data_IF_959848181590
#
_entry.id   IF_959848181590
#
_cell.length_a   1.000
_cell.length_b   1.000
_cell.length_c   1.000
_cell.angle_alpha   90.00
_cell.angle_beta   90.00
_cell.angle_gamma   90.00
#
_symmetry.space_group_name_H-M   'P 1'
#
loop_
_entity.id
_entity.type
_entity.pdbx_description
1 polymer ?
#
# COMPACT_ATOMS: atom_id res chain seq x y z
N UNK A 1 27.89 -32.92 28.43
CA UNK A 1 27.01 -32.17 27.44
C UNK A 1 27.26 -31.89 26.24
N UNK A 2 26.44 -32.63 25.44
CA UNK A 2 25.76 -32.23 23.73
C UNK A 2 26.67 -31.01 23.40
N UNK A 3 27.45 -31.36 22.49
CA UNK A 3 28.59 -29.75 22.00
C UNK A 3 27.77 -29.44 21.11
N UNK A 4 26.48 -28.96 21.43
CA UNK A 4 25.69 -28.76 20.22
C UNK A 4 25.60 -27.31 19.01
N UNK A 5 26.92 -26.68 19.95
CA UNK A 5 27.48 -25.60 18.62
C UNK A 5 28.50 -25.92 18.02
N UNK A 6 29.28 -26.89 18.56
CA UNK A 6 30.42 -27.13 17.56
C UNK A 6 30.16 -27.96 16.50
N UNK A 7 28.78 -29.12 16.60
CA UNK A 7 28.34 -29.64 15.84
C UNK A 7 26.93 -28.86 14.56
N UNK A 8 26.92 -27.62 15.30
CA UNK A 8 25.70 -27.00 14.46
C UNK A 8 27.19 -26.36 13.39
N UNK A 9 28.15 -25.61 14.03
CA UNK A 9 29.23 -24.94 13.41
C UNK A 9 29.81 -26.31 12.02
N UNK A 10 30.04 -27.10 12.19
CA UNK A 10 30.55 -28.08 11.29
C UNK A 10 29.88 -28.48 10.29
N UNK A 11 28.09 -28.89 10.79
CA UNK A 11 27.31 -29.12 9.77
C UNK A 11 26.85 -28.19 8.68
N UNK A 12 26.75 -27.04 9.52
CA UNK A 12 26.64 -25.63 8.62
C UNK A 12 27.85 -25.60 7.55
N UNK A 13 29.08 -25.33 8.06
CA UNK A 13 30.10 -25.32 7.17
C UNK A 13 29.78 -26.31 5.57
N UNK A 14 29.38 -27.20 6.20
CA UNK A 14 29.47 -29.02 5.37
C UNK A 14 27.98 -28.42 4.16
N UNK A 15 27.10 -27.82 5.05
CA UNK A 15 25.91 -27.25 4.02
C UNK A 15 26.48 -26.17 2.95
N UNK A 16 27.32 -25.45 3.50
CA UNK A 16 27.80 -24.49 2.14
C UNK A 16 29.27 -25.22 1.31
N UNK A 17 29.02 -26.07 1.59
CA UNK A 17 30.24 -26.75 0.79
C UNK A 17 31.65 -26.32 1.34
N UNK A 18 31.63 -25.92 2.46
CA UNK A 18 33.21 -25.17 2.63
C UNK A 18 34.13 -26.11 3.08
N UNK A 19 35.51 -26.23 2.82
CA UNK A 19 36.49 -26.84 3.57
C UNK A 19 36.92 -25.98 5.14
N UNK A 20 37.47 -26.85 5.98
CA UNK A 20 37.93 -26.38 7.11
C UNK A 20 38.72 -24.88 6.35
N UNK A 21 39.49 -24.98 5.78
CA UNK A 21 40.55 -23.63 5.58
C UNK A 21 39.86 -22.65 4.69
N UNK A 22 39.08 -22.81 3.74
CA UNK A 22 37.93 -21.75 3.61
C UNK A 22 37.33 -21.03 4.48
N UNK A 23 36.17 -21.88 5.30
CA UNK A 23 35.58 -20.91 6.35
C UNK A 23 36.72 -20.24 7.32
N UNK A 24 37.74 -21.09 7.53
CA UNK A 24 38.38 -20.25 8.66
C UNK A 24 39.19 -19.09 7.86
N UNK A 25 39.60 -19.06 6.23
CA UNK A 25 40.11 -17.79 6.05
C UNK A 25 38.78 -16.71 5.05
N UNK A 26 37.64 -17.06 4.90
CA UNK A 26 36.29 -16.22 5.08
C UNK A 26 36.49 -15.25 6.64
N UNK A 27 36.83 -16.48 7.49
CA UNK A 27 36.38 -14.99 8.87
C UNK A 27 37.69 -15.13 9.72
N UNK A 28 38.85 -14.78 8.78
CA UNK A 28 39.90 -14.83 9.04
C UNK A 28 40.81 -15.05 9.98
N UNK A 29 40.52 -16.21 10.43
CA UNK A 29 41.06 -17.02 11.64
C UNK A 29 41.78 -18.21 10.88
N UNK A 30 42.81 -18.83 12.11
CA UNK A 30 43.32 -20.00 11.71
C UNK A 30 42.81 -21.28 11.48
N UNK A 31 43.02 -21.70 10.52
CA UNK A 31 42.17 -23.52 10.21
C UNK A 31 42.29 -24.66 11.90
N UNK A 32 42.93 -24.02 12.23
CA UNK A 32 43.09 -24.76 14.04
C UNK A 32 42.05 -24.13 14.96
N UNK A 33 42.06 -22.98 14.53
CA UNK A 33 41.30 -22.41 15.39
C UNK A 33 39.81 -22.74 15.28
N UNK A 34 38.97 -22.89 14.25
CA UNK A 34 37.78 -23.13 13.89
C UNK A 34 37.63 -24.70 14.08
N UNK A 35 38.76 -26.06 13.96
CA UNK A 35 38.76 -27.69 14.48
C UNK A 35 38.80 -27.51 15.67
N UNK A 36 38.78 -26.41 16.46
CA UNK A 36 39.17 -26.76 17.84
C UNK A 36 37.48 -26.50 18.31
N UNK A 37 36.90 -25.06 17.66
CA UNK A 37 35.35 -24.70 17.98
C UNK A 37 34.92 -25.98 17.30
N UNK A 38 34.78 -26.23 16.40
CA UNK A 38 33.86 -27.49 15.46
C UNK A 38 34.19 -28.80 16.59
N UNK A 39 35.05 -29.01 17.53
CA UNK A 39 35.79 -30.18 18.11
C UNK A 39 34.88 -29.66 19.78
N UNK A 40 34.71 -28.68 19.91
CA UNK A 40 34.16 -28.35 21.29
C UNK A 40 35.18 -27.68 22.17
N UNK A 41 36.62 -27.54 22.09
CA UNK A 41 37.80 -27.72 22.43
C UNK A 41 37.75 -26.30 23.20
N UNK A 42 37.24 -25.41 22.39
CA UNK A 42 37.30 -24.05 22.99
C UNK A 42 35.87 -23.66 22.11
N UNK A 43 35.57 -22.12 22.36
CA UNK A 43 34.51 -21.38 21.95
C UNK A 43 35.56 -20.46 21.29
N UNK A 44 34.87 -19.31 20.36
CA UNK A 44 35.01 -18.21 19.94
C UNK A 44 34.41 -17.34 20.82
N UNK A 45 35.08 -16.08 20.26
CA UNK A 45 34.75 -14.83 21.02
C UNK A 45 33.24 -14.26 21.14
N UNK A 46 33.12 -13.98 21.80
CA UNK A 46 31.62 -13.52 21.41
C UNK A 46 31.39 -12.46 20.89
N UNK A 47 32.23 -11.47 20.15
CA UNK A 47 32.51 -10.71 18.88
C UNK A 47 32.42 -11.29 17.51
N UNK A 48 33.11 -12.90 17.90
CA UNK A 48 32.96 -13.49 16.45
C UNK A 48 31.46 -14.44 16.35
N UNK A 49 30.74 -14.18 17.12
CA UNK A 49 29.43 -15.18 16.68
C UNK A 49 28.59 -14.30 15.38
N UNK A 50 28.71 -13.28 15.53
CA UNK A 50 28.26 -11.97 14.48
C UNK A 50 28.31 -12.27 12.82
N UNK A 51 29.81 -12.70 13.17
CA UNK A 51 30.37 -13.14 11.97
C UNK A 51 30.43 -14.55 11.30
N UNK A 52 30.36 -15.63 12.49
CA UNK A 52 29.71 -16.74 12.08
C UNK A 52 28.63 -16.69 11.53
N UNK A 53 27.25 -16.02 12.41
CA UNK A 53 26.17 -16.41 12.08
C UNK A 53 25.63 -15.66 10.75
N UNK A 54 26.86 -14.48 10.09
CA UNK A 54 26.57 -14.54 8.52
C UNK A 54 27.17 -15.27 7.53
N UNK A 55 28.29 -15.76 8.11
CA UNK A 55 29.20 -16.74 7.40
C UNK A 55 28.11 -17.77 6.61
N UNK A 56 27.00 -17.95 7.81
CA UNK A 56 26.47 -19.72 7.50
C UNK A 56 24.95 -19.11 7.32
N UNK A 57 24.77 -18.10 7.12
CA UNK A 57 23.12 -17.23 6.91
C UNK A 57 22.48 -17.96 8.04
N UNK A 58 22.55 -17.91 9.23
CA UNK A 58 22.27 -18.15 10.47
C UNK A 58 22.03 -17.16 11.71
N UNK A 59 21.11 -17.18 12.34
CA UNK A 59 21.62 -16.27 13.76
C UNK A 59 22.08 -16.73 14.61
N UNK A 60 22.75 -15.81 15.63
CA UNK A 60 23.60 -16.34 16.89
C UNK A 60 22.81 -17.44 17.63
N UNK A 61 21.32 -17.32 18.14
CA UNK A 61 20.71 -18.16 18.82
C UNK A 61 20.76 -19.56 17.85
N UNK A 62 20.63 -19.72 16.40
CA UNK A 62 20.44 -20.71 15.80
C UNK A 62 22.01 -21.97 15.65
N UNK A 63 23.04 -20.84 16.46
CA UNK A 63 24.29 -21.67 16.18
C UNK A 63 24.20 -22.77 17.48
N UNK A 64 23.18 -22.33 18.53
CA UNK A 64 22.86 -23.08 19.49
C UNK A 64 22.11 -24.01 19.34
N UNK A 65 21.10 -24.50 18.80
CA UNK A 65 19.96 -24.75 18.44
C UNK A 65 20.04 -26.31 17.56
N UNK A 66 19.33 -27.39 18.41
CA UNK A 66 19.19 -28.49 18.36
C UNK A 66 18.81 -28.72 16.18
N UNK A 67 18.12 -27.84 15.59
CA UNK A 67 17.68 -27.63 14.31
C UNK A 67 17.87 -26.31 13.63
N UNK A 68 18.57 -26.35 13.22
CA UNK A 68 19.20 -25.10 12.67
C UNK A 68 19.31 -25.28 10.95
N UNK A 69 18.24 -24.79 10.28
CA UNK A 69 18.42 -24.61 8.52
C UNK A 69 19.01 -23.40 8.26
N UNK A 70 20.22 -23.82 7.28
CA UNK A 70 20.48 -22.45 6.75
C UNK A 70 19.92 -22.62 5.68
N UNK A 71 19.87 -20.69 5.91
CA UNK A 71 18.90 -19.90 4.41
C UNK A 71 20.19 -20.12 3.08
N UNK A 72 19.42 -19.77 2.09
CA UNK A 72 20.88 -19.71 0.64
C UNK A 72 21.82 -18.46 0.96
N UNK A 73 20.86 -17.29 1.23
CA UNK A 73 21.75 -16.47 1.70
C UNK A 73 20.98 -15.51 2.89
N UNK A 74 22.06 -14.51 3.23
CA UNK A 74 21.67 -13.65 4.95
C UNK A 74 20.45 -12.85 4.70
N UNK A 75 19.78 -12.39 3.31
CA UNK A 75 18.69 -11.67 3.27
C UNK A 75 17.41 -12.17 3.11
N UNK A 76 17.68 -13.73 2.72
CA UNK A 76 16.76 -14.67 2.79
C UNK A 76 16.26 -15.08 4.45
N UNK A 77 18.03 -15.07 4.68
CA UNK A 77 17.36 -15.15 6.76
C UNK A 77 16.48 -14.01 7.22
N UNK A 78 17.43 -12.58 6.75
CA UNK A 78 16.02 -11.55 7.20
C UNK A 78 14.89 -10.97 7.28
N UNK A 79 14.68 -12.14 6.19
CA UNK A 79 13.10 -12.22 5.49
C UNK A 79 12.46 -13.21 6.38
N UNK A 80 12.62 -13.92 6.81
CA UNK A 80 12.72 -15.25 8.12
C UNK A 80 12.17 -14.81 9.08
N UNK A 81 13.34 -13.42 9.47
CA UNK A 81 13.30 -12.63 11.18
C UNK A 81 12.02 -11.73 10.85
N UNK A 82 11.80 -10.95 9.34
CA UNK A 82 10.63 -9.96 9.85
C UNK A 82 9.22 -11.21 9.84
N UNK A 83 9.09 -12.05 8.59
CA UNK A 83 7.78 -12.89 8.79
C UNK A 83 6.96 -13.14 10.03
N UNK A 84 8.51 -13.36 11.09
CA UNK A 84 7.89 -13.97 12.62
C UNK A 84 8.00 -12.55 13.31
N UNK A 85 8.28 -11.78 13.02
CA UNK A 85 8.49 -10.42 13.97
C UNK A 85 7.15 -9.74 13.58
N UNK A 86 7.13 -9.29 12.34
CA UNK A 86 6.46 -8.32 11.64
C UNK A 86 6.86 -6.52 12.28
N UNK A 87 8.18 -6.55 12.99
CA UNK A 87 8.53 -5.46 13.45
C UNK A 87 9.73 -4.67 11.98
N UNK A 88 9.37 -3.44 11.87
CA UNK A 88 9.79 -2.82 10.92
C UNK A 88 11.30 -2.50 11.01
N UNK A 89 11.66 -2.69 11.85
CA UNK A 89 13.36 -2.72 12.07
C UNK A 89 13.88 -3.68 11.15
N UNK A 90 13.19 -4.77 11.50
CA UNK A 90 13.26 -5.92 10.88
C UNK A 90 13.19 -6.23 9.01
N UNK A 91 12.24 -5.48 8.49
CA UNK A 91 11.63 -5.34 7.34
C UNK A 91 13.27 -4.74 6.53
N UNK A 92 13.65 -2.97 7.59
CA UNK A 92 14.57 -2.34 7.00
C UNK A 92 16.00 -3.10 7.09
N UNK A 93 16.07 -4.03 7.70
CA UNK A 93 17.15 -4.77 8.04
C UNK A 93 17.55 -5.68 6.45
N UNK A 94 16.38 -6.44 6.65
CA UNK A 94 16.22 -7.50 5.22
C UNK A 94 15.97 -6.80 3.79
N UNK A 95 15.33 -5.12 3.70
CA UNK A 95 15.50 -4.50 2.94
C UNK A 95 17.04 -4.17 2.47
N UNK A 96 17.59 -3.50 3.27
CA UNK A 96 18.98 -3.17 2.98
C UNK A 96 19.90 -4.43 2.68
N UNK A 97 19.53 -5.41 3.06
CA UNK A 97 20.58 -6.86 2.15
C UNK A 97 20.11 -7.33 1.03
N UNK A 98 19.17 -7.27 0.73
CA UNK A 98 18.29 -6.95 -0.64
C UNK A 98 19.02 -6.05 -1.52
N UNK A 99 19.00 -5.45 -1.24
CA UNK A 99 19.15 -3.56 -2.19
C UNK A 99 20.99 -3.89 -2.13
N UNK A 100 22.01 -4.35 -1.07
CA UNK A 100 22.84 -4.66 -1.57
C UNK A 100 23.52 -5.61 -2.73
N UNK A 101 22.78 -7.28 -2.64
CA UNK A 101 22.78 -7.72 -3.55
C UNK A 101 22.27 -7.50 -5.17
N UNK A 102 21.29 -6.35 -5.29
CA UNK A 102 20.93 -5.78 -6.36
C UNK A 102 22.18 -4.58 -6.69
N UNK A 103 22.67 -4.17 -6.03
CA UNK A 103 23.44 -2.77 -5.66
C UNK A 103 25.00 -3.81 -6.74
N UNK A 104 25.30 -4.75 -5.99
CA UNK A 104 26.25 -5.62 -6.79
C UNK A 104 26.63 -6.43 -7.48
N UNK A 105 24.98 -6.53 -8.04
CA UNK A 105 24.46 -7.62 -9.13
C UNK A 105 25.02 -9.05 -9.07
N UNK A 106 24.88 -9.23 -7.37
CA UNK A 106 24.73 -10.81 -7.47
C UNK A 106 23.72 -11.82 -6.81
N UNK A 107 22.78 -10.89 -7.24
CA UNK A 107 21.46 -11.69 -6.86
C UNK A 107 21.18 -12.84 -8.17
N UNK A 108 20.12 -13.58 -7.38
CA UNK A 108 19.37 -14.81 -8.18
C UNK A 108 18.14 -13.93 -8.37
N UNK A 109 17.45 -15.25 -9.48
CA UNK A 109 15.91 -14.91 -9.28
C UNK A 109 15.23 -15.30 -8.40
N UNK A 110 15.66 -16.34 -7.30
CA UNK A 110 14.86 -16.38 -6.42
C UNK A 110 15.18 -15.55 -5.15
N UNK A 111 16.28 -14.78 -5.52
CA UNK A 111 16.72 -13.82 -4.43
C UNK A 111 15.55 -12.03 -4.56
N UNK A 112 14.89 -12.27 -6.38
CA UNK A 112 14.15 -10.81 -6.42
C UNK A 112 12.96 -11.45 -6.21
N UNK A 113 12.65 -12.86 -6.27
CA UNK A 113 10.96 -13.56 -5.96
C UNK A 113 11.07 -13.12 -4.69
N UNK A 114 11.85 -13.43 -3.18
CA UNK A 114 12.27 -13.47 -1.89
C UNK A 114 12.14 -11.87 -1.25
N UNK A 115 12.46 -10.68 -2.32
CA UNK A 115 12.40 -9.38 -2.19
C UNK A 115 10.82 -8.78 -2.38
N UNK A 116 10.59 -9.32 -3.30
CA UNK A 116 9.14 -9.02 -3.46
C UNK A 116 8.26 -9.53 -2.29
N UNK A 117 8.87 -10.81 -1.64
CA UNK A 117 7.75 -11.37 -0.56
C UNK A 117 7.82 -10.39 0.45
N UNK A 118 8.96 -10.16 0.91
CA UNK A 118 9.43 -8.49 1.41
C UNK A 118 8.07 -7.33 2.19
N UNK A 119 8.57 -7.11 0.83
CA UNK A 119 7.19 -5.91 0.64
C UNK A 119 5.69 -6.47 0.51
N UNK A 120 5.27 -7.60 0.02
CA UNK A 120 3.81 -8.21 -0.10
C UNK A 120 3.75 -8.73 1.29
N UNK A 121 4.50 -9.03 2.38
CA UNK A 121 4.04 -9.06 3.79
C UNK A 121 3.93 -7.41 4.44
N UNK A 122 5.31 -6.93 3.81
CA UNK A 122 5.02 -5.29 4.42
C UNK A 122 4.11 -4.69 4.36
N UNK A 123 3.06 -4.67 2.88
CA UNK A 123 2.02 -4.43 2.44
C UNK A 123 0.73 -4.53 3.66
N UNK A 124 0.70 -5.72 3.71
CA UNK A 124 0.07 -6.43 4.85
C UNK A 124 0.05 -5.75 5.70
N UNK A 125 1.02 -5.68 6.41
CA UNK A 125 1.53 -5.00 7.80
C UNK A 125 1.12 -3.67 7.81
N UNK A 126 1.16 -3.07 6.47
CA UNK A 126 0.71 -1.35 6.45
C UNK A 126 -1.02 -1.62 6.81
N UNK A 127 -1.36 -2.19 5.85
CA UNK A 127 -2.75 -2.23 5.77
C UNK A 127 -3.02 -2.23 7.34
N UNK A 128 -2.94 -3.31 8.21
CA UNK A 128 -3.42 -3.61 9.39
C UNK A 128 -3.71 -2.54 10.14
N UNK A 129 -2.21 -1.54 9.83
CA UNK A 129 -1.94 -0.84 10.86
C UNK A 129 -2.84 0.65 10.50
N UNK A 130 -3.06 0.92 9.14
CA UNK A 130 -3.95 2.03 8.45
C UNK A 130 -5.26 1.27 8.89
N UNK A 131 -5.86 0.55 8.92
CA UNK A 131 -7.31 -0.18 9.43
C UNK A 131 -7.25 0.03 10.97
N UNK A 132 -6.67 -0.31 11.87
CA UNK A 132 -6.65 -0.17 13.53
C UNK A 132 -6.59 1.46 13.43
N UNK A 133 -5.70 2.81 12.89
CA UNK A 133 -5.88 3.91 12.90
C UNK A 133 -7.21 4.37 12.60
N UNK A 134 -7.60 3.71 11.44
CA UNK A 134 -9.39 4.15 10.73
C UNK A 134 -10.52 4.02 12.03
N UNK A 135 -10.37 2.84 12.29
CA UNK A 135 -11.10 2.24 13.36
C UNK A 135 -11.05 2.94 14.78
N UNK A 136 -10.22 3.25 15.18
CA UNK A 136 -9.63 4.10 16.39
C UNK A 136 -10.25 5.72 15.96
N UNK A 137 -10.16 6.26 14.79
CA UNK A 137 -10.43 7.31 14.42
C UNK A 137 -12.58 7.38 14.93
N UNK A 138 -12.59 6.57 14.18
CA UNK A 138 -14.15 6.43 13.82
C UNK A 138 -14.58 6.00 15.14
N UNK A 139 -14.32 5.47 16.20
CA UNK A 139 -14.49 4.82 17.55
C UNK A 139 -14.83 6.64 18.64
N UNK A 140 -13.88 7.39 17.64
CA UNK A 140 -14.07 8.71 18.97
C UNK A 140 -15.44 9.64 18.48
N UNK A 141 -16.32 8.83 17.73
CA UNK A 141 -17.79 9.49 16.88
C UNK A 141 -17.62 10.51 16.18
N UNK A 142 -18.68 10.88 15.01
CA UNK A 142 -18.56 11.13 14.68
C UNK A 142 -19.81 13.09 14.82
N UNK A 143 -20.01 13.37 16.23
CA UNK A 143 -19.90 14.26 17.01
C UNK A 143 -18.74 15.66 16.97
N UNK A 144 -17.70 14.74 17.05
CA UNK A 144 -16.16 15.72 17.36
C UNK A 144 -15.19 16.17 16.42
N UNK A 145 -15.94 15.51 14.89
CA UNK A 145 -15.54 15.90 13.61
C UNK A 145 -16.30 15.67 12.47
N UNK A 146 -17.05 15.62 12.38
CA UNK A 146 -18.29 15.26 11.28
C UNK A 146 -17.55 14.94 9.57
N UNK A 147 -16.88 16.14 9.54
CA UNK A 147 -15.90 16.23 8.16
C UNK A 147 -15.27 15.18 8.09
N UNK A 148 -14.11 15.11 9.14
CA UNK A 148 -12.56 14.00 9.30
C UNK A 148 -13.85 12.49 9.57
N UNK A 149 -14.69 12.65 9.91
CA UNK A 149 -15.44 11.58 10.20
C UNK A 149 -15.14 10.67 8.75
N UNK A 150 -16.23 11.36 8.31
CA UNK A 150 -16.50 10.56 7.16
C UNK A 150 -15.27 10.61 5.98
N UNK A 151 -14.62 11.46 6.23
CA UNK A 151 -13.11 11.38 5.25
C UNK A 151 -12.22 9.60 5.78
N UNK A 152 -12.32 9.74 7.22
CA UNK A 152 -11.98 8.76 7.52
C UNK A 152 -12.42 7.36 6.85
N UNK A 153 -13.83 7.00 7.19
CA UNK A 153 -14.52 6.49 6.57
C UNK A 153 -14.93 5.80 4.71
N UNK A 154 -14.24 6.77 4.03
CA UNK A 154 -13.99 6.73 2.26
C UNK A 154 -12.66 6.12 2.24
N UNK A 155 -11.86 6.79 3.53
CA UNK A 155 -10.44 6.20 3.10
C UNK A 155 -10.14 4.60 3.54
N UNK A 156 -10.76 4.13 4.18
CA UNK A 156 -10.83 2.45 5.01
C UNK A 156 -11.46 1.90 3.73
N UNK A 157 -12.62 2.67 3.24
CA UNK A 157 -13.62 1.72 2.00
C UNK A 157 -12.68 2.06 0.96
N UNK A 158 -11.43 2.90 0.44
CA UNK A 158 -10.79 2.91 -0.32
C UNK A 158 -9.80 1.76 -0.25
N UNK A 159 -8.92 1.41 1.16
CA UNK A 159 -8.23 0.28 1.46
C UNK A 159 -8.77 -0.61 0.78
N UNK A 160 -10.03 -0.95 1.61
CA UNK A 160 -10.57 -2.39 1.03
C UNK A 160 -10.68 -2.63 -0.22
N UNK A 161 -11.30 -2.01 -0.90
CA UNK A 161 -10.80 -1.81 -1.69
C UNK A 161 -9.91 -2.00 -3.64
N UNK A 162 -8.43 -1.48 -2.36
CA UNK A 162 -7.19 -1.68 -3.02
C UNK A 162 -6.89 -3.05 -2.58
N UNK A 163 -6.94 -3.62 -1.52
CA UNK A 163 -6.84 -4.95 -1.08
C UNK A 163 -7.90 -5.81 -1.83
N UNK A 164 -8.66 -5.55 -2.39
CA UNK A 164 -9.67 -6.75 -3.14
C UNK A 164 -10.95 -6.83 -2.51
N UNK A 165 -11.07 -6.39 -0.87
CA UNK A 165 -12.40 -6.88 -0.23
C UNK A 165 -13.83 -5.99 0.03
N UNK A 166 -13.82 -5.99 -1.25
CA UNK A 166 -15.42 -4.87 -1.64
C UNK A 166 -16.21 -5.82 -1.38
N UNK A 167 -16.45 -6.99 -1.78
CA UNK A 167 -17.68 -7.76 -0.37
C UNK A 167 -17.49 -7.58 0.67
N UNK A 168 -16.82 -7.37 1.93
CA UNK A 168 -16.56 -7.31 3.03
C UNK A 168 -17.29 -5.52 3.53
N UNK A 169 -16.99 -4.45 2.08
CA UNK A 169 -17.30 -3.07 1.91
C UNK A 169 -18.62 -3.19 1.99
N UNK A 170 -18.94 -3.79 0.63
CA UNK A 170 -20.62 -3.94 0.13
C UNK A 170 -21.22 -4.68 1.48
N UNK A 171 -21.19 -5.37 1.92
CA UNK A 171 -21.58 -6.21 3.15
C UNK A 171 -22.07 -4.95 4.15
N UNK A 172 -21.14 -4.29 4.79
CA UNK A 172 -21.11 -3.56 5.96
C UNK A 172 -21.37 -2.13 5.75
N UNK A 173 -21.98 -1.80 4.10
CA UNK A 173 -22.28 -0.48 3.94
C UNK A 173 -23.76 -0.83 3.43
N UNK A 174 -24.22 -2.07 2.90
CA UNK A 174 -25.54 -2.22 2.81
C UNK A 174 -26.63 -2.71 4.23
N UNK A 175 -25.85 -2.58 5.15
CA UNK A 175 -25.78 -3.12 6.65
C UNK A 175 -26.28 -1.44 7.45
N UNK A 176 -25.56 -0.90 7.30
CA UNK A 176 -25.18 0.64 7.73
C UNK A 176 -26.50 1.42 7.36
N UNK A 177 -26.52 1.15 5.85
CA UNK A 177 -27.85 1.98 5.43
C UNK A 177 -29.18 1.24 5.59
N UNK A 178 -29.26 0.04 5.99
CA UNK A 178 -30.37 -0.83 6.39
C UNK A 178 -30.82 -0.82 8.18
N UNK A 179 -30.09 0.22 8.48
CA UNK A 179 -30.32 0.98 9.87
C UNK A 179 -30.23 2.27 9.87
N UNK A 180 -29.71 3.27 9.13
CA UNK A 180 -30.18 4.46 8.39
C UNK A 180 -30.55 5.08 7.38
N UNK A 181 -31.50 4.43 7.01
CA UNK A 181 -32.48 4.58 5.65
C UNK A 181 -32.54 6.15 5.07
N UNK A 182 -32.78 7.03 6.27
CA UNK A 182 -32.57 8.53 5.99
C UNK A 182 -31.47 9.09 6.07
N UNK A 183 -30.37 8.50 6.18
CA UNK A 183 -28.84 9.09 6.24
C UNK A 183 -28.32 9.55 4.90
N UNK A 184 -27.66 10.71 4.93
CA UNK A 184 -27.26 10.79 3.83
C UNK A 184 -26.20 10.33 2.92
N UNK A 185 -24.91 9.83 4.11
CA UNK A 185 -23.56 9.44 3.91
C UNK A 185 -23.91 7.96 3.73
N UNK A 186 -24.20 7.33 4.51
CA UNK A 186 -25.20 5.63 4.54
C UNK A 186 -25.74 5.29 2.87
N UNK A 187 -26.26 6.36 2.51
CA UNK A 187 -26.28 6.10 0.92
C UNK A 187 -25.46 6.50 -0.33
N UNK A 188 -24.45 7.37 -0.13
CA UNK A 188 -23.45 7.69 -0.96
C UNK A 188 -22.10 6.59 -0.69
N UNK A 189 -21.96 6.34 0.62
CA UNK A 189 -21.17 4.72 1.15
C UNK A 189 -21.03 3.88 0.54
N UNK A 190 -22.86 3.30 0.35
CA UNK A 190 -22.73 2.22 -0.16
C UNK A 190 -22.66 2.42 -1.82
N UNK A 191 -23.01 3.72 -2.42
CA UNK A 191 -22.91 4.17 -3.98
C UNK A 191 -21.25 3.85 -4.11
N UNK A 192 -20.81 4.28 -3.32
CA UNK A 192 -18.78 4.15 -3.70
C UNK A 192 -18.40 2.96 -3.56
N UNK A 193 -19.34 2.28 -2.21
CA UNK A 193 -18.83 0.94 -2.36
C UNK A 193 -18.78 -0.27 -3.39
N UNK A 194 -20.05 0.11 -4.38
CA UNK A 194 -20.43 0.03 -5.34
C UNK A 194 -19.39 -0.21 -6.51
N UNK A 195 -19.42 1.51 -6.74
CA UNK A 195 -18.25 2.05 -7.89
C UNK A 195 -17.11 1.39 -7.57
N UNK A 196 -16.28 1.00 -6.72
CA UNK A 196 -15.09 0.44 -6.33
C UNK A 196 -15.11 -1.27 -6.72
N UNK A 197 -16.33 -1.67 -6.48
CA UNK A 197 -16.25 -3.15 -6.67
C UNK A 197 -16.67 -3.35 -8.40
N UNK A 198 -16.43 -1.96 -9.39
CA UNK A 198 -17.64 -1.78 -10.53
C UNK A 198 -18.39 -2.63 -10.33
N UNK A 199 -19.64 -2.73 -9.49
CA UNK A 199 -21.04 -3.39 -9.69
C UNK A 199 -21.74 -1.89 -9.90
N UNK A 200 -21.57 -1.42 -11.39
CA UNK A 200 -22.41 -0.13 -11.88
C UNK A 200 -23.55 -0.16 -12.00
N UNK A 201 -24.04 -1.18 -12.10
CA UNK A 201 -25.69 -1.56 -11.98
C UNK A 201 -26.36 -1.03 -10.56
N UNK A 202 -26.13 -1.89 -9.79
CA UNK A 202 -26.11 -1.72 -8.26
C UNK A 202 -25.95 -0.22 -7.72
N UNK A 203 -24.85 0.42 -8.01
CA UNK A 203 -24.05 1.61 -7.98
C UNK A 203 -25.89 2.80 -8.43
N UNK A 204 -26.21 2.27 -9.32
CA UNK A 204 -26.98 3.32 -10.13
C UNK A 204 -28.76 3.26 -9.18
N UNK A 205 -28.86 2.03 -9.08
CA UNK A 205 -29.94 1.82 -8.25
C UNK A 205 -30.39 2.61 -6.71
N UNK A 206 -28.80 2.61 -6.37
CA UNK A 206 -28.69 3.52 -5.22
C UNK A 206 -28.52 4.71 -5.11
N UNK A 207 -27.87 5.21 -6.29
CA UNK A 207 -28.22 6.38 -6.83
C UNK A 207 -29.61 7.10 -6.83
N UNK A 208 -30.05 6.26 -7.74
CA UNK A 208 -31.71 6.87 -8.15
C UNK A 208 -32.57 6.98 -6.78
N UNK A 209 -32.30 6.36 -5.81
CA UNK A 209 -33.21 6.52 -4.78
C UNK A 209 -32.89 7.43 -3.85
N UNK A 210 -31.08 7.62 -3.87
CA UNK A 210 -30.60 8.72 -2.59
C UNK A 210 -30.93 10.26 -3.90
N UNK A 211 -31.42 10.02 -4.85
CA UNK A 211 -31.51 11.64 -5.59
C UNK A 211 -33.30 11.80 -5.40
N UNK A 212 -34.23 11.02 -5.10
CA UNK A 212 -35.26 11.16 -4.59
C UNK A 212 -35.49 12.12 -3.30
N UNK A 213 -34.33 11.63 -2.50
CA UNK A 213 -34.21 11.98 -1.05
C UNK A 213 -33.40 13.34 -0.93
N UNK A 214 -32.28 13.63 -1.69
CA UNK A 214 -31.33 14.00 -1.49
C UNK A 214 -30.74 15.06 -2.76
N UNK A 215 -31.94 15.52 -3.11
CA UNK A 215 -31.75 15.78 -4.73
C UNK A 215 -30.68 17.61 -4.72
N UNK A 216 -30.56 18.09 -3.60
CA UNK A 216 -29.69 19.46 -2.89
C UNK A 216 -28.71 19.68 -2.66
N UNK A 217 -27.74 17.95 -2.77
CA UNK A 217 -26.61 17.17 -2.08
C UNK A 217 -25.64 17.27 -3.36
N UNK A 218 -24.89 18.09 -2.74
CA UNK A 218 -23.58 18.40 -4.23
C UNK A 218 -22.65 17.35 -4.59
N UNK A 219 -22.77 16.44 -3.56
CA UNK A 219 -21.38 14.90 -2.95
C UNK A 219 -22.23 14.06 -4.02
N UNK A 220 -23.93 14.08 -4.04
CA UNK A 220 -24.36 12.76 -4.76
C UNK A 220 -24.06 12.87 -5.71
N UNK A 221 -24.20 14.24 -6.97
CA UNK A 221 -24.17 14.46 -7.89
C UNK A 221 -22.69 14.25 -8.81
N UNK A 222 -21.56 14.90 -7.49
CA UNK A 222 -20.36 13.88 -7.64
C UNK A 222 -19.79 13.08 -8.25
N UNK A 223 -20.45 12.16 -7.19
CA UNK A 223 -20.53 10.31 -7.33
C UNK A 223 -21.28 9.55 -8.76
N UNK A 224 -22.74 10.67 -9.04
CA UNK A 224 -23.89 10.40 -10.12
C UNK A 224 -22.64 10.38 -11.35
N UNK A 225 -22.06 11.36 -11.30
CA UNK A 225 -21.10 11.92 -12.74
C UNK A 225 -19.81 10.73 -12.93
N UNK A 226 -19.41 10.47 -11.79
CA UNK A 226 -18.30 9.21 -12.13
C UNK A 226 -19.22 7.96 -12.34
N UNK A 227 -20.09 7.86 -12.06
CA UNK A 227 -20.94 6.73 -12.30
C UNK A 227 -21.55 6.24 -13.64
N UNK A 228 -22.06 7.58 -14.47
CA UNK A 228 -22.64 7.42 -15.43
C UNK A 228 -21.15 7.57 -16.59
N UNK A 229 -19.99 8.16 -16.16
CA UNK A 229 -19.12 8.06 -16.92
C UNK A 229 -18.59 6.78 -17.31
N UNK A 230 -18.56 5.52 -16.22
CA UNK A 230 -18.36 4.27 -15.97
C UNK A 230 -19.60 3.57 -16.74
N UNK A 231 -20.41 4.36 -16.92
CA UNK A 231 -21.59 3.05 -17.73
C UNK A 231 -21.33 4.08 -19.15
N UNK A 232 -20.83 4.76 -19.43
CA UNK A 232 -20.49 5.38 -20.92
C UNK A 232 -21.46 6.20 -21.75
N UNK A 233 -22.52 6.78 -20.46
CA UNK A 233 -23.35 7.83 -20.48
C UNK A 233 -23.01 9.33 -20.09
N UNK A 234 -22.29 9.66 -21.55
CA UNK A 234 -21.07 11.05 -20.86
C UNK A 234 -22.28 12.32 -20.61
N UNK A 235 -23.47 12.28 -21.68
CA UNK A 235 -24.29 13.94 -21.26
C UNK A 235 -24.66 13.55 -19.94
N UNK A 236 -25.29 12.70 -19.33
CA UNK A 236 -25.64 12.27 -17.89
C UNK A 236 -24.43 12.47 -17.07
N UNK A 237 -23.46 12.14 -17.40
CA UNK A 237 -21.89 12.26 -16.58
C UNK A 237 -21.77 13.74 -16.38
N UNK A 238 -22.08 14.50 -17.55
CA UNK A 238 -21.66 16.05 -17.41
C UNK A 238 -22.71 17.00 -17.12
N UNK A 239 -23.72 16.67 -17.09
CA UNK A 239 -24.97 17.26 -16.49
C UNK A 239 -24.84 16.96 -14.58
N UNK A 240 -24.35 15.95 -14.49
CA UNK A 240 -24.26 15.66 -12.81
C UNK A 240 -22.94 16.59 -12.48
N UNK A 241 -22.12 16.70 -12.99
CA UNK A 241 -21.11 16.88 -12.48
C UNK A 241 -21.26 18.87 -12.71
N UNK A 242 -22.11 19.23 -13.48
CA UNK A 242 -22.31 20.38 -13.52
C UNK A 242 -23.42 21.15 -12.28
N UNK A 243 -24.60 19.80 -12.41
CA UNK A 243 -25.39 20.00 -11.34
C UNK A 243 -24.75 20.19 -9.03
N UNK A 244 -23.35 19.20 -9.36
CA UNK A 244 -22.67 18.98 -8.37
C UNK A 244 -22.31 20.72 -7.84
N UNK A 245 -21.72 21.09 -8.56
CA UNK A 245 -20.65 22.39 -8.91
C UNK A 245 -21.48 23.71 -8.60
N UNK A 246 -22.76 23.78 -9.40
CA UNK A 246 -23.87 24.73 -8.93
C UNK A 246 -24.30 24.47 -7.68
N UNK A 247 -24.02 23.53 -7.21
CA UNK A 247 -24.70 23.01 -5.86
C UNK A 247 -23.65 23.41 -4.47
N UNK A 248 -22.42 23.76 -5.05
CA UNK A 248 -21.41 23.65 -4.13
C UNK A 248 -20.17 23.98 -4.96
N UNK A 249 -20.02 25.30 -5.23
CA UNK A 249 -18.71 25.89 -6.10
C UNK A 249 -17.45 25.56 -5.51
N UNK A 250 -17.11 24.90 -3.69
CA UNK A 250 -15.82 24.59 -3.74
C UNK A 250 -15.54 23.26 -3.35
N UNK A 251 -16.78 22.49 -4.56
CA UNK A 251 -16.81 20.70 -4.97
C UNK A 251 -15.48 20.40 -6.14
N UNK A 252 -14.60 21.73 -6.73
CA UNK A 252 -13.97 21.57 -7.70
C UNK A 252 -13.01 20.28 -8.02
N UNK A 253 -13.22 19.26 -7.31
CA UNK A 253 -12.64 17.79 -7.45
C UNK A 253 -13.71 17.53 -9.32
N UNK A 254 -14.96 18.05 -9.13
CA UNK A 254 -15.77 17.40 -10.19
C UNK A 254 -15.41 18.49 -11.90
N UNK A 255 -14.35 19.24 -11.78
CA UNK A 255 -13.84 20.25 -12.47
C UNK A 255 -12.66 19.22 -12.98
N UNK A 256 -11.95 18.57 -12.19
CA UNK A 256 -11.15 17.74 -12.36
C UNK A 256 -11.92 16.50 -13.08
N UNK A 257 -12.71 15.71 -12.64
CA UNK A 257 -13.79 14.83 -13.51
C UNK A 257 -14.04 15.32 -14.56
N UNK A 258 -14.83 16.64 -14.85
CA UNK A 258 -14.92 16.63 -16.33
C UNK A 258 -13.92 16.71 -17.43
N UNK A 259 -12.28 17.94 -16.90
CA UNK A 259 -11.66 17.69 -17.70
C UNK A 259 -11.19 16.97 -18.63
N UNK A 260 -10.78 15.81 -17.20
CA UNK A 260 -10.40 14.66 -17.52
C UNK A 260 -11.37 13.84 -18.75
N UNK A 261 -12.14 13.90 -18.11
CA UNK A 261 -13.31 13.32 -19.30
C UNK A 261 -13.22 13.55 -20.65
N UNK A 262 -13.36 15.06 -20.66
CA UNK A 262 -13.20 15.27 -21.97
C UNK A 262 -11.84 15.45 -23.09
N UNK A 263 -10.81 15.14 -22.25
CA UNK A 263 -9.54 14.72 -22.27
C UNK A 263 -9.44 13.27 -22.97
N UNK A 264 -10.12 12.12 -22.71
CA UNK A 264 -10.18 11.12 -23.06
C UNK A 264 -11.40 11.05 -23.64
N UNK A 265 -12.21 11.90 -24.20
CA UNK A 265 -13.27 11.69 -25.88
C UNK A 265 -12.68 12.54 -26.71
N UNK A 266 -11.40 13.15 -26.65
CA UNK A 266 -10.55 13.58 -27.14
C UNK A 266 -11.31 15.14 -27.62
N UNK A 267 -12.36 15.73 -27.04
CA UNK A 267 -12.83 17.10 -27.11
C UNK A 267 -12.04 17.85 -26.33
N UNK A 268 -10.84 18.33 -27.09
CA UNK A 268 -9.57 18.73 -26.07
C UNK A 268 -10.15 20.54 -26.33
N UNK A 269 -11.14 21.41 -26.82
CA UNK A 269 -11.70 22.98 -26.95
C UNK A 269 -12.14 22.32 -25.35
N UNK A 270 -13.03 21.76 -25.08
CA UNK A 270 -14.04 21.45 -23.84
C UNK A 270 -13.24 21.53 -22.76
N UNK A 271 -12.30 20.64 -22.99
CA UNK A 271 -11.41 20.35 -21.87
C UNK A 271 -10.57 21.63 -21.58
N UNK A 272 -10.20 22.20 -22.47
CA UNK A 272 -9.18 23.73 -22.36
C UNK A 272 -10.26 24.45 -21.53
N UNK A 273 -11.52 24.38 -22.09
CA UNK A 273 -12.50 25.57 -21.04
C UNK A 273 -12.83 25.23 -19.86
N UNK A 274 -12.62 24.19 -19.52
CA UNK A 274 -12.72 23.55 -17.79
C UNK A 274 -11.66 23.92 -17.20
N UNK A 275 -10.31 23.48 -17.61
CA UNK A 275 -9.19 23.73 -16.98
C UNK A 275 -8.55 25.50 -16.86
N UNK A 276 -9.19 25.71 -17.96
CA UNK A 276 -9.28 27.27 -17.72
C UNK A 276 -9.95 28.22 -17.10
N UNK A 277 -11.22 27.98 -16.67
CA UNK A 277 -12.14 28.18 -15.40
C UNK A 277 -11.75 27.41 -14.52
N UNK A 278 -11.17 26.50 -13.95
CA UNK A 278 -10.69 25.98 -12.86
C UNK A 278 -9.43 26.73 -12.49
N UNK A 279 -8.02 27.26 -13.24
CA UNK A 279 -7.42 28.13 -13.28
C UNK A 279 -7.84 29.20 -12.62
N UNK A 280 -9.07 29.96 -13.31
CA UNK A 280 -9.48 31.20 -12.47
C UNK A 280 -10.10 31.27 -11.42
N UNK A 281 -10.88 29.85 -11.26
CA UNK A 281 -11.48 30.00 -9.91
C UNK A 281 -10.45 29.45 -8.60
N UNK A 282 -9.61 29.03 -8.80
CA UNK A 282 -7.91 28.99 -7.78
C UNK A 282 -7.09 30.31 -7.64
N UNK A 283 -7.18 31.10 -8.95
CA UNK A 283 -6.51 32.67 -8.80
C UNK A 283 -7.31 33.68 -7.76
N UNK A 284 -9.09 33.52 -8.21
CA UNK A 284 -9.67 34.58 -7.41
C UNK A 284 -9.50 33.97 -5.89
N UNK A 285 -9.20 32.77 -5.72
CA UNK A 285 -9.19 32.33 -4.08
C UNK A 285 -7.75 32.62 -3.31
N UNK A 286 -6.57 32.80 -4.35
CA UNK A 286 -5.17 33.04 -3.80
C UNK A 286 -4.72 31.19 -3.71
N UNK A 287 -4.79 30.56 -4.41
CA UNK A 287 -4.13 28.81 -4.28
C UNK A 287 -3.40 28.98 -5.36
N UNK A 288 -2.45 29.58 -4.99
CA UNK A 288 -1.25 29.44 -6.04
C UNK A 288 -0.58 28.51 -6.23
N UNK A 289 -0.42 27.80 -5.01
CA UNK A 289 0.27 26.32 -4.53
C UNK A 289 -0.58 25.32 -6.16
N UNK A 290 -1.72 25.18 -5.86
CA UNK A 290 -2.61 24.60 -6.86
C UNK A 290 -3.22 24.76 -8.60
N UNK A 291 -1.93 26.22 -8.67
CA UNK A 291 -2.39 26.31 -9.94
C UNK A 291 -1.93 25.93 -11.57
N UNK A 292 -0.92 25.43 -11.04
CA UNK A 292 0.39 25.03 -11.88
C UNK A 292 -0.31 24.02 -13.00
N UNK A 293 -0.84 22.77 -12.19
CA UNK A 293 -1.28 21.84 -12.99
C UNK A 293 -2.56 21.93 -13.55
N UNK A 294 -3.33 22.64 -13.22
CA UNK A 294 -4.97 22.88 -14.08
C UNK A 294 -4.06 23.79 -15.40
N UNK A 295 -3.33 24.84 -15.66
CA UNK A 295 -2.65 25.53 -16.19
C UNK A 295 -2.15 24.70 -16.85
N UNK A 296 -1.03 24.26 -16.66
CA UNK A 296 -0.31 22.53 -17.66
C UNK A 296 -1.13 22.18 -18.43
N UNK A 297 -2.17 21.77 -17.77
CA UNK A 297 -3.38 20.44 -18.65
C UNK A 297 -4.23 21.27 -19.95
N UNK A 298 -4.35 22.51 -19.15
CA UNK A 298 -4.90 23.81 -20.58
C UNK A 298 -3.92 23.94 -21.82
N UNK A 299 -2.84 24.22 -21.18
CA UNK A 299 -1.75 24.34 -22.34
C UNK A 299 -1.80 23.20 -23.08
N UNK A 300 -1.63 22.00 -22.63
CA UNK A 300 -1.39 20.56 -23.32
C UNK A 300 -2.66 20.42 -24.19
N UNK A 301 -3.73 20.60 -23.83
CA UNK A 301 -4.87 20.76 -24.84
C UNK A 301 -4.70 22.17 -25.47
N UNK A 302 -4.62 23.05 -25.75
CA UNK A 302 -4.72 23.75 -26.65
C UNK A 302 -3.47 23.72 -27.78
N UNK A 303 -2.41 23.01 -27.62
CA UNK A 303 -1.88 22.06 -28.32
C UNK A 303 -2.12 20.74 -28.84
N UNK A 304 -3.45 20.77 -29.03
CA UNK A 304 -3.85 19.79 -29.66
C UNK A 304 -5.00 20.08 -30.16
N UNK A 305 -5.74 21.66 -30.27
CA UNK A 305 -6.82 21.97 -30.68
C UNK A 305 -6.04 22.31 -32.53
#
# INVERSE_FOLDING_TARGET
MKNTFGDNLKRLRIEKNYTQEQAAQLLNISPKSLSRWECGSTMPDVMMLPEIARLYCVTVDDLYREQSVAYENYAARLLAVYEASHDLRDFCNAEREFDKLLKSQTYTMNDLRLYGILYQYHMADCKDVALRLFEKGLAMGEENAPEVYHQIERQRMLLYSQTGENELNIREQTAKLATHPNDFYSHINLLVAYLYANENAKALEVFQKAEKQFSDRALLYAYGGDLYKRLGSYEEAFACWDKAFTLDSELTAVLWSKGFCYEELEEYEKAYEVWTSLVAWLEERGYEAEIEEPRRLAERCRERM
#
